data_IF_621837923337
#
_entry.id   IF_621837923337
#
_cell.length_a   1.000
_cell.length_b   1.000
_cell.length_c   1.000
_cell.angle_alpha   90.00
_cell.angle_beta   90.00
_cell.angle_gamma   90.00
#
_symmetry.space_group_name_H-M   'P 1'
#
loop_
_entity.id
_entity.type
_entity.pdbx_description
1 polymer ?
#
# COMPACT_ATOMS: atom_id res chain seq x y z
N UNK A 1 -17.57 -14.81 2.91
CA UNK A 1 -17.46 -14.06 2.21
C UNK A 1 -16.92 -12.65 2.31
N UNK A 2 -16.18 -12.44 1.44
CA UNK A 2 -15.22 -11.29 2.05
C UNK A 2 -16.09 -9.85 1.64
N UNK A 3 -15.70 -8.73 2.64
CA UNK A 3 -16.18 -7.52 2.39
C UNK A 3 -15.41 -6.77 3.03
N UNK A 4 -15.45 -5.32 2.06
CA UNK A 4 -14.79 -3.96 2.45
C UNK A 4 -14.98 -3.67 3.97
N UNK A 5 -14.84 -3.15 4.67
CA UNK A 5 -14.35 -2.82 6.48
C UNK A 5 -14.37 -1.06 5.46
N UNK A 6 -13.21 -1.06 5.13
CA UNK A 6 -12.84 0.68 5.27
C UNK A 6 -12.20 0.55 3.96
N UNK A 7 -11.65 1.83 3.50
CA UNK A 7 -11.56 2.36 2.38
C UNK A 7 -10.79 4.21 2.29
N UNK A 8 -9.55 4.10 1.99
CA UNK A 8 -8.65 5.03 1.91
C UNK A 8 -8.16 5.84 0.97
N UNK A 9 -8.09 6.92 0.58
CA UNK A 9 -7.55 7.62 -0.91
C UNK A 9 -6.59 8.74 -0.12
N UNK A 10 -5.71 9.26 -0.99
CA UNK A 10 -4.43 10.26 -1.48
C UNK A 10 -5.00 10.97 -2.58
N UNK A 11 -5.47 11.80 -2.71
CA UNK A 11 -5.27 12.77 -4.04
C UNK A 11 -3.83 13.07 -4.48
N UNK A 12 -4.09 12.93 -6.17
CA UNK A 12 -2.55 13.20 -6.90
C UNK A 12 -1.96 15.20 -6.08
N UNK A 13 -1.00 15.35 -6.27
CA UNK A 13 -0.60 16.25 -5.94
C UNK A 13 -0.58 16.87 -3.95
N UNK A 14 -0.87 16.11 -3.68
CA UNK A 14 -1.00 15.72 -2.06
C UNK A 14 0.54 16.31 -1.52
N UNK A 15 0.83 17.13 -0.82
CA UNK A 15 1.91 17.11 0.48
C UNK A 15 1.97 16.07 1.13
N UNK A 16 2.75 15.03 0.99
CA UNK A 16 2.96 13.96 1.67
C UNK A 16 3.41 14.23 2.95
N UNK A 17 4.64 15.38 3.08
CA UNK A 17 5.09 15.85 4.33
C UNK A 17 4.11 16.44 5.32
N UNK A 18 3.58 17.18 5.01
CA UNK A 18 2.92 17.96 5.61
C UNK A 18 1.07 17.02 6.17
N UNK A 19 0.91 15.89 4.91
CA UNK A 19 -0.25 15.05 5.49
C UNK A 19 0.75 14.16 6.55
N UNK A 20 1.93 13.76 6.43
CA UNK A 20 2.43 12.47 7.29
C UNK A 20 2.20 13.82 9.07
N UNK A 21 2.64 14.84 8.79
CA UNK A 21 3.01 15.71 9.85
C UNK A 21 1.66 15.77 10.76
N UNK A 22 0.39 16.26 10.23
CA UNK A 22 -0.95 16.32 10.33
C UNK A 22 -1.70 14.86 11.20
N UNK A 23 -1.37 13.91 10.12
CA UNK A 23 -1.93 12.10 11.24
C UNK A 23 -1.07 11.65 11.68
N UNK A 24 0.35 11.63 11.24
CA UNK A 24 0.76 10.60 12.58
C UNK A 24 2.25 11.35 13.18
N UNK A 25 2.78 11.97 12.48
CA UNK A 25 3.93 12.53 13.24
C UNK A 25 5.19 11.96 13.82
N UNK A 26 4.77 10.59 14.30
CA UNK A 26 5.41 9.74 15.37
C UNK A 26 6.79 8.70 15.03
N UNK A 27 6.90 8.81 13.12
CA UNK A 27 7.62 7.95 12.52
C UNK A 27 9.09 8.47 11.90
N UNK A 28 10.26 9.03 12.24
CA UNK A 28 11.35 9.47 11.34
C UNK A 28 11.69 8.99 10.14
N UNK A 29 11.45 7.86 9.74
CA UNK A 29 11.78 6.72 8.76
C UNK A 29 11.23 7.19 7.80
N UNK A 30 9.69 7.47 8.15
CA UNK A 30 9.01 8.09 6.71
C UNK A 30 9.92 9.37 5.77
N UNK A 31 10.69 9.92 6.68
CA UNK A 31 11.15 10.54 5.34
C UNK A 31 12.44 10.32 4.82
N UNK A 32 12.80 8.93 4.63
CA UNK A 32 13.91 8.17 3.83
C UNK A 32 13.34 7.27 2.94
N UNK A 33 11.84 7.16 3.18
CA UNK A 33 10.79 6.46 2.32
C UNK A 33 10.84 7.13 0.99
N UNK A 34 11.03 6.45 0.00
CA UNK A 34 10.33 7.06 -1.13
C UNK A 34 8.93 7.30 -1.65
N UNK A 35 8.21 7.80 -2.56
CA UNK A 35 6.83 8.26 -2.52
C UNK A 35 6.15 7.36 -2.58
N UNK A 36 6.37 6.20 -3.14
CA UNK A 36 5.53 4.65 -3.35
C UNK A 36 5.40 4.25 -1.52
N UNK A 37 6.40 4.42 -0.80
CA UNK A 37 6.38 3.62 0.26
C UNK A 37 5.30 4.53 1.17
N UNK A 38 5.98 6.16 1.33
CA UNK A 38 5.15 7.25 1.74
C UNK A 38 3.30 6.95 1.45
N UNK A 39 3.15 6.86 0.43
CA UNK A 39 1.58 6.79 0.24
C UNK A 39 1.02 5.25 0.81
N UNK A 40 1.69 4.35 0.76
CA UNK A 40 1.60 3.33 1.12
C UNK A 40 1.57 3.10 2.93
N UNK A 41 2.10 3.78 3.20
CA UNK A 41 2.42 4.34 4.85
C UNK A 41 1.21 4.58 5.32
N UNK A 42 1.10 5.91 5.20
CA UNK A 42 -0.03 6.63 4.62
C UNK A 42 -1.29 6.19 5.05
N UNK A 43 -1.88 5.66 3.60
CA UNK A 43 -2.90 4.63 3.69
C UNK A 43 -3.25 3.62 4.80
N UNK A 44 -1.70 3.04 5.33
CA UNK A 44 -1.90 2.14 6.26
C UNK A 44 -2.31 2.37 7.33
N UNK A 45 -1.93 3.52 7.66
CA UNK A 45 -2.04 4.54 8.90
C UNK A 45 -3.76 4.71 9.14
N UNK A 46 -4.36 5.24 7.99
CA UNK A 46 -5.46 5.46 8.21
C UNK A 46 -6.83 4.52 8.31
N UNK A 47 -5.94 3.13 7.91
CA UNK A 47 -7.01 1.74 7.99
C UNK A 47 -6.58 0.85 9.00
N UNK A 48 -5.72 1.35 9.64
CA UNK A 48 -5.07 0.64 10.91
C UNK A 48 -6.20 0.77 11.90
N UNK A 49 -6.56 -0.80 12.05
CA UNK A 49 -7.35 -0.91 13.35
C UNK A 49 -6.64 -0.48 14.78
N UNK A 50 -7.59 -0.58 15.84
CA UNK A 50 -7.58 -0.24 17.07
C UNK A 50 -7.71 -1.78 17.67
N UNK A 51 -6.79 -2.07 18.96
CA UNK A 51 -5.65 -1.35 19.21
C UNK A 51 -4.34 -1.35 18.42
N UNK A 52 -3.60 -0.68 17.91
CA UNK A 52 -2.31 -0.32 17.06
C UNK A 52 -0.91 -0.91 17.06
N UNK A 53 -0.54 -1.64 16.67
CA UNK A 53 0.71 -2.37 16.71
C UNK A 53 0.99 -3.57 17.33
N UNK A 54 -0.57 -4.40 17.25
CA UNK A 54 -0.76 -5.61 17.99
C UNK A 54 -0.54 -6.60 16.89
N UNK A 55 0.67 -7.97 17.29
CA UNK A 55 0.94 -8.56 15.67
C UNK A 55 -0.44 -9.14 15.49
N UNK A 56 -0.50 -9.08 14.30
CA UNK A 56 -1.34 -10.02 13.44
C UNK A 56 -1.00 -10.82 12.37
N UNK A 57 -0.87 -12.56 12.52
CA UNK A 57 -0.60 -13.35 11.49
C UNK A 57 -1.67 -13.81 10.68
N UNK A 58 -2.47 -13.44 10.70
CA UNK A 58 -3.64 -13.31 10.07
C UNK A 58 -3.93 -12.44 8.81
N UNK A 59 -3.21 -11.15 8.83
CA UNK A 59 -3.00 -9.89 7.94
C UNK A 59 -2.00 -10.12 7.03
N UNK A 60 -2.68 -10.13 5.61
CA UNK A 60 -2.41 -9.74 4.64
C UNK A 60 -1.88 -8.31 4.20
N UNK A 61 -0.59 -7.84 3.55
CA UNK A 61 -0.91 -6.45 2.83
C UNK A 61 -0.21 -7.09 1.59
N UNK A 62 -1.04 -6.58 0.55
CA UNK A 62 -1.05 -6.81 -1.21
C UNK A 62 -1.10 -5.40 -1.91
N UNK A 63 0.05 -4.84 -2.36
CA UNK A 63 0.34 -4.04 -3.40
C UNK A 63 0.25 -3.75 -4.25
N UNK A 64 -0.66 -2.95 -5.58
CA UNK A 64 -0.36 -3.01 -7.03
C UNK A 64 -0.27 -1.65 -7.44
N UNK A 65 0.64 -1.54 -8.20
CA UNK A 65 0.82 -0.58 -9.52
C UNK A 65 1.30 -0.94 -10.66
N UNK A 66 1.40 0.15 -11.60
CA UNK A 66 1.67 -0.20 -13.37
C UNK A 66 3.29 0.30 -12.82
N UNK A 67 3.83 1.61 -12.31
CA UNK A 67 5.70 1.46 -12.33
C UNK A 67 6.40 0.08 -11.34
N UNK A 68 5.83 -0.23 -10.31
CA UNK A 68 6.47 -0.82 -9.63
C UNK A 68 7.50 0.43 -8.52
N UNK A 69 8.38 0.64 -8.42
CA UNK A 69 9.76 1.42 -7.75
C UNK A 69 10.11 2.07 -8.83
N UNK A 70 9.66 2.61 -10.24
CA UNK A 70 10.73 3.01 -11.40
C UNK A 70 11.02 4.26 -10.97
N UNK A 71 10.19 5.31 -10.13
CA UNK A 71 10.08 7.01 -10.17
C UNK A 71 11.69 6.93 -8.76
N UNK A 72 11.82 5.75 -8.05
CA UNK A 72 12.92 5.69 -7.38
C UNK A 72 13.79 5.04 -7.91
N UNK A 73 13.82 4.19 -8.86
CA UNK A 73 15.21 3.71 -9.59
C UNK A 73 15.68 4.85 -10.50
N UNK A 74 15.10 5.79 -11.01
CA UNK A 74 15.55 6.88 -11.69
C UNK A 74 15.67 7.81 -11.21
N UNK A 75 15.65 8.11 -9.87
CA UNK A 75 16.22 8.98 -8.37
C UNK A 75 17.99 8.17 -8.18
N UNK A 76 17.84 7.03 -8.02
CA UNK A 76 18.79 5.80 -8.13
C UNK A 76 20.22 6.21 -8.65
N UNK A 77 19.72 6.06 -9.88
CA UNK A 77 20.67 5.96 -11.26
C UNK A 77 20.84 7.37 -11.45
N UNK A 78 20.49 8.17 -11.25
CA UNK A 78 20.99 9.83 -11.19
C UNK A 78 21.96 10.10 -9.88
N UNK A 79 22.16 9.10 -8.80
CA UNK A 79 22.95 9.13 -7.49
C UNK A 79 24.30 8.06 -8.25
N UNK A 80 24.28 7.14 -9.06
CA UNK A 80 24.97 6.28 -9.24
C UNK A 80 26.18 6.94 -9.96
N UNK A 81 26.09 8.50 -10.40
CA UNK A 81 27.18 8.88 -11.30
C UNK A 81 27.95 9.52 -10.39
N UNK A 82 27.73 10.13 -9.28
CA UNK A 82 28.36 11.02 -8.39
C UNK A 82 28.49 10.32 -7.58
N UNK A 83 27.74 9.62 -6.24
CA UNK A 83 27.79 8.96 -5.07
C UNK A 83 26.65 7.74 -4.95
N UNK A 84 26.89 7.33 -5.06
CA UNK A 84 25.72 5.88 -4.89
C UNK A 84 24.91 6.00 -4.00
N UNK A 85 23.80 6.44 -3.53
CA UNK A 85 23.13 6.35 -2.36
C UNK A 85 22.80 4.85 -2.19
N UNK A 86 23.25 4.41 -0.62
CA UNK A 86 22.49 3.08 0.18
C UNK A 86 20.82 3.20 0.44
N UNK A 87 20.65 4.10 0.44
CA UNK A 87 19.42 4.71 1.11
C UNK A 87 17.71 4.76 -0.18
N UNK A 88 18.72 5.54 -1.79
CA UNK A 88 17.61 5.05 -2.55
C UNK A 88 17.66 3.71 -3.30
N UNK A 89 18.77 2.88 -2.92
CA UNK A 89 19.29 1.59 -3.60
C UNK A 89 17.87 0.69 -2.73
N UNK A 90 17.82 0.75 -1.01
CA UNK A 90 16.58 0.02 -0.53
C UNK A 90 15.39 -0.02 -1.32
N UNK A 91 14.47 1.56 -1.81
CA UNK A 91 13.41 1.44 -2.15
C UNK A 91 13.44 1.03 -3.57
N UNK A 92 14.66 0.40 -4.36
CA UNK A 92 14.18 0.09 -6.04
C UNK A 92 13.70 -1.07 -5.83
N UNK A 93 13.10 -1.59 -4.85
CA UNK A 93 12.48 -2.86 -5.22
C UNK A 93 10.82 -2.93 -4.80
N UNK A 94 10.07 -2.70 -6.20
CA UNK A 94 8.40 -2.77 -5.53
C UNK A 94 7.79 -3.27 -4.26
N UNK A 95 8.68 -4.21 -3.74
CA UNK A 95 8.09 -5.19 -3.10
C UNK A 95 8.24 -4.66 -1.44
N UNK A 96 9.47 -3.21 -1.36
CA UNK A 96 9.71 -2.49 -0.34
C UNK A 96 8.18 -1.79 0.76
N UNK A 97 7.10 -1.34 -0.07
CA UNK A 97 6.20 -0.73 0.54
C UNK A 97 4.95 -1.62 1.68
N UNK A 98 5.00 -2.77 0.80
CA UNK A 98 4.19 -4.08 2.29
C UNK A 98 4.96 -4.26 3.14
N UNK A 99 6.92 -4.08 3.03
CA UNK A 99 7.28 -4.20 4.05
C UNK A 99 7.66 -3.33 5.27
N UNK A 100 7.84 -2.11 4.65
CA UNK A 100 7.25 -0.93 5.34
C UNK A 100 5.72 -0.75 6.19
N UNK A 101 4.98 -0.78 5.72
CA UNK A 101 3.81 -1.20 6.18
C UNK A 101 3.49 -2.21 6.96
N UNK A 102 3.95 -3.49 6.99
CA UNK A 102 4.06 -4.70 7.90
C UNK A 102 5.07 -4.71 9.13
N UNK A 103 6.29 -3.96 8.90
CA UNK A 103 6.98 -3.58 9.78
C UNK A 103 6.54 -2.50 10.82
N UNK A 104 5.80 -1.33 10.50
CA UNK A 104 4.97 -0.24 11.35
C UNK A 104 4.21 -1.15 11.78
N UNK A 105 3.13 -1.74 11.62
CA UNK A 105 1.83 -1.95 11.88
C UNK A 105 1.61 -3.50 12.49
N UNK A 106 2.99 -4.30 12.59
CA UNK A 106 3.51 -5.94 13.78
C UNK A 106 2.32 -6.76 12.50
N UNK A 107 2.07 -6.38 11.02
CA UNK A 107 1.56 -7.40 10.45
C UNK A 107 2.51 -8.57 9.60
N UNK A 108 2.29 -9.71 9.96
CA UNK A 108 3.15 -10.79 10.03
C UNK A 108 2.34 -12.20 9.20
N UNK A 109 1.04 -11.86 7.87
CA UNK A 109 0.69 -12.33 7.56
C UNK A 109 1.40 -12.47 5.94
N UNK A 110 1.09 -12.90 4.98
CA UNK A 110 1.27 -12.43 3.34
C UNK A 110 1.53 -11.35 3.00
N UNK A 111 2.60 -11.23 2.38
CA UNK A 111 3.23 -9.70 1.66
C UNK A 111 3.39 -10.09 0.35
N UNK A 112 2.40 -9.24 -0.41
CA UNK A 112 3.04 -9.40 -1.98
C UNK A 112 3.00 -8.09 -2.52
N UNK A 113 3.66 -7.83 -3.71
CA UNK A 113 3.83 -6.42 -4.60
C UNK A 113 3.58 -6.94 -6.06
N UNK A 114 2.63 -6.74 -6.67
CA UNK A 114 2.45 -6.94 -7.87
C UNK A 114 2.43 -5.34 -9.26
N UNK A 115 2.73 -5.82 -10.04
CA UNK A 115 3.40 -5.04 -11.27
C UNK A 115 2.23 -5.10 -12.49
N UNK A 116 1.22 -4.82 -12.84
CA UNK A 116 0.31 -4.99 -14.11
C UNK A 116 0.65 -4.03 -14.74
N UNK A 117 -0.10 -4.15 -15.68
CA UNK A 117 0.02 -2.92 -16.92
C UNK A 117 -1.33 -2.02 -16.78
N UNK A 118 -2.14 -2.06 -15.90
CA UNK A 118 -3.06 -0.85 -15.79
C UNK A 118 -4.22 -1.74 -14.37
N UNK A 119 -4.10 -0.29 -13.63
CA UNK A 119 -5.31 -0.91 -13.24
C UNK A 119 -6.70 -1.78 -13.24
N UNK A 120 -7.12 -3.29 -13.00
CA UNK A 120 -7.64 -3.88 -13.51
C UNK A 120 -8.68 -4.68 -12.25
N UNK A 121 -10.15 -3.95 -12.17
CA UNK A 121 -10.49 -4.48 -10.68
C UNK A 121 -10.83 -5.74 -10.77
N UNK A 122 -10.74 -6.79 -11.85
CA UNK A 122 -11.06 -7.71 -11.77
C UNK A 122 -9.99 -8.77 -11.30
N UNK A 123 -8.53 -8.24 -12.00
CA UNK A 123 -7.39 -8.76 -11.39
C UNK A 123 -7.12 -8.43 -10.08
N UNK A 124 -7.35 -7.36 -9.84
CA UNK A 124 -7.47 -6.83 -8.15
C UNK A 124 -8.12 -7.64 -7.76
N UNK A 125 -9.51 -7.84 -7.73
CA UNK A 125 -10.68 -8.67 -6.73
C UNK A 125 -10.10 -10.41 -6.62
N UNK A 126 -9.38 -10.42 -7.84
CA UNK A 126 -9.36 -12.36 -8.05
C UNK A 126 -8.16 -12.47 -6.95
N UNK A 127 -6.87 -11.78 -7.26
CA UNK A 127 -5.60 -11.33 -6.15
C UNK A 127 -5.31 -11.85 -4.92
N UNK A 128 -6.58 -10.97 -4.34
CA UNK A 128 -6.85 -10.80 -3.31
C UNK A 128 -7.91 -11.74 -2.57
N UNK A 129 -8.64 -12.47 -3.17
CA UNK A 129 -9.89 -13.77 -3.02
C UNK A 129 -8.24 -14.63 -2.93
N UNK A 130 -7.65 -14.86 -3.67
CA UNK A 130 -6.43 -15.57 -3.79
C UNK A 130 -6.06 -15.99 -2.48
N UNK A 131 -5.30 -14.93 -1.88
CA UNK A 131 -4.41 -14.71 -0.23
C UNK A 131 -5.30 -15.06 0.59
N UNK A 132 -6.65 -15.24 0.43
CA UNK A 132 -7.50 -15.71 1.39
C UNK A 132 -8.02 -17.65 1.48
N UNK A 133 -7.18 -18.08 -0.10
CA UNK A 133 -7.34 -19.35 -0.17
C UNK A 133 -6.71 -20.24 0.73
N UNK A 134 -5.20 -19.49 1.46
CA UNK A 134 -4.52 -20.54 2.57
C UNK A 134 -5.27 -20.91 3.63
N UNK A 135 -6.38 -20.38 4.04
CA UNK A 135 -6.76 -20.65 5.35
C UNK A 135 -6.34 -20.53 6.78
N UNK A 136 -5.49 -19.63 6.43
CA UNK A 136 -4.73 -18.53 8.03
C UNK A 136 -5.31 -17.08 7.36
N UNK A 137 -5.66 -16.66 6.36
CA UNK A 137 -5.68 -15.02 6.04
C UNK A 137 -7.20 -14.49 6.72
N UNK A 138 -6.99 -13.78 7.73
CA UNK A 138 -8.63 -13.49 8.03
C UNK A 138 -8.70 -11.93 7.55
N UNK A 139 -7.68 -11.25 7.28
CA UNK A 139 -7.57 -9.65 6.27
C UNK A 139 -6.85 -8.99 5.77
N UNK A 140 -6.96 -8.49 4.82
CA UNK A 140 -6.09 -8.03 3.72
C UNK A 140 -6.01 -6.09 3.67
N UNK A 141 -4.86 -5.71 4.31
CA UNK A 141 -4.59 -4.52 3.51
C UNK A 141 -4.23 -4.32 2.17
N UNK A 142 -4.97 -4.56 1.21
CA UNK A 142 -4.81 -4.11 -0.21
C UNK A 142 -5.13 -2.86 -0.94
N UNK A 143 -3.96 -2.34 -1.78
CA UNK A 143 -4.27 -1.00 -2.40
C UNK A 143 -3.56 -1.13 -3.94
N UNK A 144 -4.05 0.05 -4.43
CA UNK A 144 -2.96 0.30 -5.80
C UNK A 144 -2.23 1.66 -5.77
N UNK A 145 -1.15 1.24 -5.40
CA UNK A 145 -0.30 2.30 -5.35
C UNK A 145 0.85 3.01 -6.43
N UNK A 146 0.27 3.99 -7.11
CA UNK A 146 1.04 4.50 -8.58
C UNK A 146 1.55 5.21 -8.71
N UNK A 147 2.85 5.82 -8.04
CA UNK A 147 3.63 6.74 -8.11
C UNK A 147 4.68 6.74 -9.31
N UNK A 148 4.23 7.70 -10.40
CA UNK A 148 5.10 7.78 -11.78
C UNK A 148 6.38 8.83 -11.34
N UNK A 149 5.70 10.13 -10.76
CA UNK A 149 6.64 10.88 -9.89
C UNK A 149 6.58 11.18 -8.57
N UNK A 150 7.24 11.60 -7.85
CA UNK A 150 7.03 12.26 -6.73
C UNK A 150 5.29 13.39 -6.46
N UNK A 151 5.51 13.73 -7.26
CA UNK A 151 3.45 14.62 -7.17
C UNK A 151 2.85 14.18 -8.16
N UNK A 152 3.22 13.26 -9.25
CA UNK A 152 1.95 12.87 -9.52
C UNK A 152 2.02 10.80 -9.54
N UNK A 153 0.99 10.95 -8.92
CA UNK A 153 0.54 9.76 -8.57
C UNK A 153 -0.91 9.23 -8.48
N UNK A 154 -1.35 7.71 -8.31
CA UNK A 154 -2.74 7.68 -7.75
C UNK A 154 -2.60 6.36 -6.49
N UNK A 155 -3.35 7.10 -5.79
CA UNK A 155 -2.71 5.72 -4.15
C UNK A 155 -4.13 5.94 -3.34
N UNK A 156 -4.99 4.78 -3.67
CA UNK A 156 -6.23 4.17 -2.48
C UNK A 156 -5.78 3.10 -1.96
N UNK A 157 -6.13 2.46 -1.13
CA UNK A 157 -6.66 1.45 -0.42
C UNK A 157 -7.42 0.60 0.34
N UNK A 158 -7.77 -0.66 0.39
CA UNK A 158 -8.62 -1.02 0.95
C UNK A 158 -8.40 -1.89 2.58
N UNK A 159 -9.19 -2.06 3.19
CA UNK A 159 -8.93 -2.82 4.26
C UNK A 159 -10.48 -4.03 4.54
N UNK A 160 -10.18 -5.26 3.47
CA UNK A 160 -10.52 -6.28 3.21
C UNK A 160 -10.92 -7.51 4.40
N UNK A 161 -12.16 -8.12 4.68
CA UNK A 161 -12.09 -8.94 6.08
C UNK A 161 -12.87 -9.82 5.44
N UNK A 162 -12.67 -11.39 6.01
CA UNK A 162 -13.42 -12.63 6.03
C UNK A 162 -14.37 -12.20 7.16
N UNK A 163 -15.90 -12.34 6.54
CA UNK A 163 -17.04 -12.19 7.25
C UNK A 163 -17.24 -10.85 8.20
N UNK A 164 -16.52 -9.69 7.69
CA UNK A 164 -16.46 -8.28 8.76
C UNK A 164 -18.11 -7.82 8.28
N UNK A 165 -18.12 -6.47 8.93
CA UNK A 165 -18.94 -5.59 8.86
C UNK A 165 -18.38 -4.87 7.37
N UNK A 166 -18.97 -4.21 6.68
CA UNK A 166 -19.17 -3.22 5.33
C UNK A 166 -19.97 -4.04 4.16
N UNK A 167 -19.73 -3.37 3.21
CA UNK A 167 -20.28 -4.10 1.80
C UNK A 167 -19.20 -5.22 1.38
N UNK A 168 -20.07 -6.01 0.19
CA UNK A 168 -19.50 -7.38 -0.12
C UNK A 168 -18.19 -7.06 -0.95
N UNK A 169 -17.05 -7.51 -0.72
CA UNK A 169 -15.32 -7.51 -1.66
C UNK A 169 -15.97 -8.28 -3.17
N UNK A 170 -16.26 -7.42 -4.15
CA UNK A 170 -16.37 -7.49 -5.51
C UNK A 170 -16.16 -6.10 -6.61
N UNK A 171 -15.71 -6.62 -7.61
CA UNK A 171 -15.81 -5.46 -8.85
C UNK A 171 -16.68 -4.71 -8.81
N UNK A 172 -17.52 -4.66 -8.54
CA UNK A 172 -18.87 -3.99 -8.31
C UNK A 172 -18.81 -2.49 -7.45
N UNK A 173 -18.47 -3.44 -6.23
CA UNK A 173 -18.55 -2.25 -5.02
C UNK A 173 -17.45 -1.69 -5.29
N UNK A 174 -16.00 -2.11 -5.60
CA UNK A 174 -14.79 -1.95 -5.52
C UNK A 174 -14.87 -0.65 -6.69
N UNK A 175 -15.13 -0.76 -7.74
CA UNK A 175 -15.10 0.36 -8.78
C UNK A 175 -15.90 1.56 -8.00
N UNK A 176 -17.41 1.26 -7.34
CA UNK A 176 -18.11 2.71 -7.10
C UNK A 176 -17.63 3.32 -5.72
N UNK A 177 -16.48 2.43 -4.87
CA UNK A 177 -15.96 2.86 -4.34
C UNK A 177 -14.99 3.83 -4.77
N UNK A 178 -14.13 3.24 -5.59
CA UNK A 178 -12.86 3.91 -6.43
C UNK A 178 -12.96 5.50 -7.05
N UNK A 179 -14.36 5.09 -7.86
CA UNK A 179 -14.75 6.70 -8.26
C UNK A 179 -15.47 7.41 -7.48
N UNK A 180 -15.70 7.70 -6.22
CA UNK A 180 -16.79 8.46 -5.42
C UNK A 180 -15.79 9.39 -5.21
#
# INVERSE_FOLDING_TARGET
>A
MLTIRSFASIPGGTDLTALYRAEVGDYPKFFKMDTACKLGFLLAERLADEPRFMPREDRAVLMFSTCGSLCNDRHYEESVWEFPSPSLFVYTLPNIITGEIAIRNKYEGETSAYVLERFDPGTFVAVVEQAFQDGVTGSALCGWVDARSDDDFTAFAFLVERNGPGQAFNVENLYGTVNQ
#
